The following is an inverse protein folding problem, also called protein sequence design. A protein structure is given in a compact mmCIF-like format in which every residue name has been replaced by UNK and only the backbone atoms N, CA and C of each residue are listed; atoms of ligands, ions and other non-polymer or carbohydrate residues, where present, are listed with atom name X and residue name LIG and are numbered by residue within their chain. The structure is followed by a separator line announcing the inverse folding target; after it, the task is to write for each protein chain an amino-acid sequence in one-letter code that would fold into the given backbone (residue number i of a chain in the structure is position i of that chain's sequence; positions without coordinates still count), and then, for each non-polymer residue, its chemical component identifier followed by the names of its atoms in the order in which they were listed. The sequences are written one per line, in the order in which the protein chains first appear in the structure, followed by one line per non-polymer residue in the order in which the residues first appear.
data_IF_045849908490
#
_entry.id   IF_045849908490
#
_cell.length_a   1.000
_cell.length_b   1.000
_cell.length_c   1.000
_cell.angle_alpha   90.00
_cell.angle_beta   90.00
_cell.angle_gamma   90.00
#
_symmetry.space_group_name_H-M   'P 1'
#
loop_
_entity.id
_entity.type
_entity.pdbx_description
1 polymer ?
#
# COMPACT_ATOMS: atom_id res chain seq x y z
N UNK A 1 18.40 -3.49 9.62
CA UNK A 1 17.09 -2.42 9.92
C UNK A 1 16.28 -4.01 10.83
N UNK A 2 15.38 -3.87 11.67
CA UNK A 2 15.08 -5.08 11.74
C UNK A 2 13.21 -5.33 11.05
N UNK A 3 12.70 -6.08 10.43
CA UNK A 3 11.57 -6.16 9.19
C UNK A 3 10.52 -6.21 10.35
N UNK A 4 9.56 -5.19 10.28
CA UNK A 4 8.55 -5.20 11.23
C UNK A 4 7.29 -6.17 10.95
N UNK A 5 6.70 -6.21 9.58
CA UNK A 5 6.02 -7.13 8.55
C UNK A 5 6.30 -7.60 7.76
N UNK A 6 7.09 -9.01 7.87
CA UNK A 6 7.30 -9.70 6.73
C UNK A 6 6.05 -9.86 5.42
N UNK A 7 5.26 -9.23 5.66
CA UNK A 7 4.39 -9.06 4.50
C UNK A 7 3.62 -7.69 4.35
N UNK A 8 3.87 -6.87 3.45
CA UNK A 8 3.41 -6.00 3.16
C UNK A 8 2.85 -5.49 1.92
N UNK A 9 2.25 -4.42 1.96
CA UNK A 9 1.50 -3.96 0.30
C UNK A 9 1.66 -2.20 0.39
N UNK A 10 2.50 -2.21 -0.61
CA UNK A 10 3.02 -0.69 -0.77
C UNK A 10 1.93 -0.13 -2.20
N UNK A 11 1.00 1.11 -2.18
CA UNK A 11 0.12 1.34 -2.99
C UNK A 11 0.59 2.61 -3.48
N UNK A 12 0.66 2.98 -4.55
CA UNK A 12 0.42 4.28 -4.99
C UNK A 12 -0.80 4.62 -6.02
N UNK A 13 -1.53 5.13 -4.90
CA UNK A 13 -2.97 5.74 -5.39
C UNK A 13 -2.80 6.86 -6.55
N UNK A 14 -4.00 6.62 -7.68
CA UNK A 14 -3.85 7.90 -8.64
C UNK A 14 -6.00 7.74 -8.73
N UNK A 15 -6.21 8.87 -9.53
CA UNK A 15 -7.70 8.99 -9.90
C UNK A 15 -8.39 7.61 -10.12
N UNK A 16 -7.52 6.99 -11.43
CA UNK A 16 -8.36 5.87 -12.21
C UNK A 16 -7.68 4.66 -11.99
N UNK A 17 -6.26 4.50 -11.10
CA UNK A 17 -6.03 3.45 -11.30
C UNK A 17 -5.08 3.25 -9.97
N UNK A 18 -4.17 1.89 -9.56
CA UNK A 18 -3.63 1.86 -8.36
C UNK A 18 -2.39 1.03 -8.79
N UNK A 19 -1.39 1.32 -8.49
CA UNK A 19 0.10 0.24 -8.56
C UNK A 19 -0.41 -0.05 -7.30
N UNK A 20 -0.19 -1.23 -6.81
CA UNK A 20 0.28 -2.41 -5.86
C UNK A 20 1.54 -2.99 -5.60
N UNK A 21 2.49 -3.38 -4.80
CA UNK A 21 3.64 -3.80 -4.67
C UNK A 21 3.34 -5.13 -3.75
N UNK A 22 3.29 -6.32 -3.44
CA UNK A 22 3.54 -7.04 -2.04
C UNK A 22 4.91 -7.23 -1.94
N UNK A 23 5.23 -6.90 -0.80
CA UNK A 23 6.81 -7.59 -0.66
C UNK A 23 6.67 -8.53 0.55
N UNK A 24 7.13 -9.72 -0.11
CA UNK A 24 7.26 -10.62 1.16
C UNK A 24 8.79 -11.13 1.94
N UNK A 25 8.92 -10.72 2.33
CA UNK A 25 10.14 -11.23 3.41
C UNK A 25 10.95 -12.32 4.47
N UNK A 26 10.34 -13.36 3.78
CA UNK A 26 10.32 -14.46 4.48
C UNK A 26 11.55 -15.61 4.25
N UNK A 27 12.75 -14.94 3.55
CA UNK A 27 14.34 -15.49 3.14
C UNK A 27 15.09 -14.22 2.97
N UNK A 28 16.44 -15.33 2.72
CA UNK A 28 17.18 -14.52 2.23
C UNK A 28 16.46 -13.13 1.59
N UNK A 29 15.99 -13.34 0.08
CA UNK A 29 16.10 -12.03 -0.66
C UNK A 29 14.91 -11.85 -0.53
N UNK A 30 13.86 -10.78 -0.58
CA UNK A 30 12.42 -10.41 -0.69
C UNK A 30 11.93 -10.55 -2.20
N UNK A 31 10.84 -11.06 -1.92
CA UNK A 31 9.69 -11.64 -2.91
C UNK A 31 9.05 -10.21 -3.44
N UNK A 32 9.28 -9.80 -4.83
CA UNK A 32 7.70 -8.46 -4.77
C UNK A 32 7.33 -9.35 -5.50
N UNK A 33 5.68 -9.18 -5.47
CA UNK A 33 4.73 -9.10 -6.63
C UNK A 33 3.39 -7.81 -7.00
N UNK A 34 3.84 -7.33 -8.01
CA UNK A 34 3.68 -5.76 -8.25
C UNK A 34 2.40 -6.39 -9.25
N UNK A 35 1.30 -5.63 -9.04
CA UNK A 35 0.13 -5.71 -9.75
C UNK A 35 -0.37 -4.25 -10.26
N UNK A 36 -1.31 -3.79 -11.21
CA UNK A 36 -1.74 -2.24 -11.68
C UNK A 36 -3.47 -3.01 -11.43
N UNK A 37 -4.17 -2.14 -10.81
CA UNK A 37 -5.86 -2.33 -10.60
C UNK A 37 -6.85 -1.13 -11.39
N UNK A 38 -7.67 -0.73 -11.71
CA UNK A 38 -8.33 0.66 -12.23
C UNK A 38 -8.85 0.62 -10.88
N UNK A 39 -9.32 2.08 -10.57
CA UNK A 39 -10.05 2.20 -9.30
C UNK A 39 -11.66 2.27 -9.38
N UNK A 40 -11.83 1.40 -10.87
CA UNK A 40 -13.66 1.00 -10.44
C UNK A 40 -13.90 -0.34 -9.29
N UNK A 41 -15.41 0.28 -9.11
CA UNK A 41 -15.52 -1.05 -7.81
C UNK A 41 -15.18 -2.30 -7.92
N UNK A 42 -15.29 -3.08 -8.95
CA UNK A 42 -14.98 -4.68 -8.98
C UNK A 42 -13.48 -5.02 -8.98
N UNK A 43 -12.83 -3.71 -10.12
CA UNK A 43 -11.29 -3.94 -10.04
C UNK A 43 -10.58 -4.04 -8.55
N UNK A 44 -11.65 -3.10 -7.77
CA UNK A 44 -10.82 -2.97 -6.24
C UNK A 44 -11.00 -4.12 -4.77
N UNK A 45 -12.32 -4.99 -5.81
CA UNK A 45 -12.59 -5.62 -5.36
C UNK A 45 -11.49 -7.19 -5.55
N UNK A 46 -11.38 -7.10 -6.75
CA UNK A 46 -10.04 -8.34 -6.73
C UNK A 46 -9.00 -7.45 -6.73
N UNK A 47 -8.09 -6.65 -6.34
CA UNK A 47 -7.15 -6.26 -5.68
C UNK A 47 -7.26 -6.29 -4.24
N UNK A 48 -8.59 -6.49 -3.33
CA UNK A 48 -9.09 -7.09 -2.20
C UNK A 48 -8.36 -8.14 -1.81
N UNK A 49 -9.10 -8.97 -2.72
CA UNK A 49 -8.88 -10.54 -2.98
C UNK A 49 -7.55 -11.09 -3.30
N UNK A 50 -6.62 -10.38 -4.06
CA UNK A 50 -5.16 -10.86 -4.30
C UNK A 50 -4.58 -10.40 -3.21
N UNK A 51 -4.92 -9.52 -2.19
CA UNK A 51 -4.21 -9.10 -1.10
C UNK A 51 -4.53 -10.24 -0.07
N UNK A 52 -5.52 -10.53 0.34
CA UNK A 52 -5.94 -12.23 1.12
C UNK A 52 -5.64 -13.51 0.50
N UNK A 53 -5.76 -13.60 -0.83
CA UNK A 53 -4.80 -14.71 -1.50
C UNK A 53 -3.31 -14.71 -1.02
N UNK A 54 -2.87 -13.61 -0.60
CA UNK A 54 -1.19 -13.79 -0.33
C UNK A 54 -0.95 -13.12 0.54
N UNK A 55 -1.97 -13.86 1.74
CA UNK A 55 -1.63 -13.43 3.15
C UNK A 55 -1.37 -12.37 3.82
N UNK A 56 -1.43 -11.26 3.14
CA UNK A 56 -1.21 -9.64 3.14
C UNK A 56 -2.50 -9.04 3.87
N UNK A 57 -1.62 -8.45 4.73
CA UNK A 57 -2.53 -7.76 5.86
C UNK A 57 -2.37 -6.87 6.18
N UNK A 58 -0.97 -5.99 5.85
CA UNK A 58 -0.29 -4.85 6.61
C UNK A 58 -0.22 -4.09 4.78
N UNK A 59 -1.13 -2.87 4.89
CA UNK A 59 -0.97 -2.05 3.43
C UNK A 59 -0.72 -0.61 4.04
N UNK A 60 0.08 0.05 3.44
CA UNK A 60 0.73 1.75 3.12
C UNK A 60 0.30 2.04 2.04
N UNK A 61 -0.58 3.23 2.04
CA UNK A 61 -0.74 4.17 0.45
C UNK A 61 -0.76 5.10 0.99
N UNK A 62 -0.23 5.52 -0.47
CA UNK A 62 -0.06 6.92 -0.77
C UNK A 62 -0.88 7.57 -1.65
N UNK A 63 -1.09 8.81 -1.36
CA UNK A 63 -2.20 9.42 -2.03
C UNK A 63 -2.17 10.89 -1.93
N UNK A 64 -2.83 11.53 -3.53
CA UNK A 64 -2.70 12.39 -3.28
C UNK A 64 -4.67 12.95 -3.10
N UNK A 65 -4.43 14.08 -2.42
CA UNK A 65 -6.13 14.31 -1.99
C UNK A 65 -6.79 12.73 -1.41
N UNK A 66 -7.91 12.89 -1.92
CA UNK A 66 -9.32 11.55 -1.34
C UNK A 66 -9.44 10.74 -2.13
N UNK A 67 -8.41 10.22 -3.44
CA UNK A 67 -8.03 9.33 -4.39
C UNK A 67 -7.91 8.08 -3.01
N UNK A 68 -7.30 8.03 -1.98
CA UNK A 68 -7.52 6.50 -1.22
C UNK A 68 -8.70 6.30 -0.75
N UNK A 69 -9.73 7.14 -0.52
CA UNK A 69 -11.04 6.39 0.29
C UNK A 69 -11.52 5.65 -0.51
N UNK A 70 -11.50 5.36 -1.79
CA UNK A 70 -12.66 4.23 -2.31
C UNK A 70 -11.80 3.03 -2.12
N UNK A 71 -10.47 3.04 -2.31
CA UNK A 71 -9.31 1.68 -2.12
C UNK A 71 -9.50 1.63 -0.67
N UNK A 72 -9.55 2.19 0.42
CA UNK A 72 -9.95 2.24 2.06
C UNK A 72 -10.94 1.30 2.12
N UNK A 73 -11.97 1.89 1.59
CA UNK A 73 -13.62 1.48 2.01
C UNK A 73 -13.42 -0.03 1.44
N UNK A 74 -12.91 -0.28 0.09
CA UNK A 74 -13.12 -1.67 0.02
C UNK A 74 -12.55 -2.55 1.46
N UNK A 75 -11.24 -2.16 1.52
CA UNK A 75 -10.08 -3.00 2.38
C UNK A 75 -10.46 -3.00 4.25
N UNK A 76 -11.01 -1.79 4.12
CA UNK A 76 -11.12 -1.84 5.70
C UNK A 76 -11.82 -3.03 6.43
N UNK A 77 -12.73 -3.83 6.16
CA UNK A 77 -13.34 -4.94 7.01
C UNK A 77 -12.73 -5.96 6.37
N UNK A 78 -11.36 -6.27 5.38
CA UNK A 78 -10.88 -7.55 5.31
C UNK A 78 -9.46 -7.31 5.73
N UNK A 79 -8.68 -6.15 5.96
CA UNK A 79 -7.47 -6.02 5.90
C UNK A 79 -7.04 -5.34 7.43
N UNK A 80 -6.42 -5.60 8.33
CA UNK A 80 -6.06 -5.37 9.93
C UNK A 80 -5.96 -4.39 9.54
N UNK A 81 -4.17 -3.74 9.31
CA UNK A 81 -3.21 -2.35 9.25
C UNK A 81 -3.60 -2.37 7.96
N UNK A 82 -4.16 -0.59 7.78
CA UNK A 82 -4.35 0.11 6.69
C UNK A 82 -3.86 1.47 7.16
N UNK A 83 -2.84 1.67 6.52
CA UNK A 83 -2.03 3.17 7.05
C UNK A 83 -2.33 4.19 5.54
N UNK A 84 -2.26 5.20 5.58
CA UNK A 84 -1.98 6.11 4.61
C UNK A 84 -1.11 7.12 5.02
N UNK A 85 -0.18 6.95 4.02
CA UNK A 85 0.81 7.94 4.02
C UNK A 85 0.90 8.97 3.59
N UNK A 86 1.46 9.94 4.19
CA UNK A 86 1.66 11.50 4.14
C UNK A 86 3.01 11.46 2.35
N UNK A 87 2.28 12.07 1.28
CA UNK A 87 2.76 12.12 0.19
C UNK A 87 4.08 13.16 -0.08
N UNK A 88 4.06 14.46 0.97
CA UNK A 88 5.55 15.23 1.25
C UNK A 88 6.22 14.01 1.97
N UNK A 89 6.25 13.64 3.01
CA UNK A 89 7.20 12.66 3.19
C UNK A 89 7.99 11.29 2.45
N UNK A 90 7.27 10.72 1.77
CA UNK A 90 7.65 9.51 0.95
C UNK A 90 8.65 10.29 -0.29
N UNK A 91 8.55 11.90 -0.24
CA UNK A 91 8.94 11.84 -1.70
C UNK A 91 9.88 12.77 -1.37
N UNK A 92 10.22 13.10 0.26
CA UNK A 92 11.37 13.80 0.38
C UNK A 92 12.79 12.87 0.99
N UNK A 93 12.04 11.56 1.02
CA UNK A 93 12.75 10.41 1.23
C UNK A 93 13.39 9.46 -0.13
N UNK A 94 12.15 9.52 -0.86
CA UNK A 94 12.96 9.06 -2.66
C UNK A 94 13.60 10.24 -3.30
N UNK A 95 12.70 11.35 -3.41
CA UNK A 95 13.46 12.24 -4.40
C UNK A 95 12.53 12.14 -6.18
N UNK A 96 12.95 10.87 -6.48
CA UNK A 96 12.35 10.27 -8.09
C UNK A 96 10.85 10.20 -8.18
N UNK A 97 10.49 10.38 -9.09
CA UNK A 97 8.72 9.84 -9.00
C UNK A 97 8.58 8.74 -10.55
N UNK A 98 8.21 7.79 -10.09
CA UNK A 98 8.28 6.57 -11.05
C UNK A 98 7.17 5.87 -10.04
N UNK A 99 5.79 5.66 -11.34
CA UNK A 99 4.78 5.32 -10.23
C UNK A 99 4.54 3.12 -10.00
N UNK A 100 5.77 2.65 -10.28
CA UNK A 100 6.28 1.11 -9.82
C UNK A 100 6.78 1.59 -9.03
N UNK A 101 8.30 2.26 -9.26
CA UNK A 101 9.32 2.23 -8.03
C UNK A 101 8.46 2.70 -7.14
N UNK A 102 7.77 3.63 -6.78
CA UNK A 102 7.13 4.15 -5.90
C UNK A 102 6.15 3.43 -5.08
N UNK A 103 5.60 2.36 -5.69
CA UNK A 103 4.68 1.75 -4.59
C UNK A 103 6.07 0.62 -3.88
N UNK A 104 6.67 0.05 -4.52
CA UNK A 104 7.57 -0.43 -3.81
C UNK A 104 8.70 0.22 -3.13
N UNK A 105 8.73 0.76 -2.98
CA UNK A 105 9.29 1.80 -2.40
C UNK A 105 8.74 1.81 -0.96
N UNK A 106 7.29 2.11 -1.31
CA UNK A 106 6.60 2.49 0.11
C UNK A 106 6.54 0.84 0.72
N UNK A 107 6.62 -0.06 0.11
CA UNK A 107 6.51 -1.24 0.59
C UNK A 107 8.06 -1.26 1.09
N UNK A 108 8.67 -1.61 0.58
CA UNK A 108 10.29 -1.43 1.38
C UNK A 108 10.11 -0.58 2.52
N UNK A 109 9.66 0.30 2.88
CA UNK A 109 9.53 1.63 3.94
C UNK A 109 8.87 0.68 5.02
N UNK A 110 8.01 0.57 4.62
CA UNK A 110 6.68 -0.06 5.55
C UNK A 110 7.08 -1.08 6.01
N UNK A 111 7.68 -2.17 5.75
CA UNK A 111 8.19 -3.41 6.22
C UNK A 111 8.86 -2.98 7.27
N UNK A 112 9.54 -2.13 7.34
CA UNK A 112 10.45 -1.50 8.73
C UNK A 112 10.00 -0.71 9.88
N UNK A 113 8.07 0.13 9.33
CA UNK A 113 7.91 0.75 10.40
C UNK A 113 8.21 2.04 10.13
N UNK A 114 8.97 2.44 9.11
CA UNK A 114 9.33 3.49 8.64
C UNK A 114 8.76 4.73 8.33
N UNK A 115 6.98 4.47 8.10
CA UNK A 115 6.12 4.67 7.35
C UNK A 115 5.36 6.13 8.54
N UNK A 116 5.56 7.25 7.78
CA UNK A 116 4.41 8.12 8.78
C UNK A 116 3.22 8.54 7.54
N UNK A 117 2.27 8.20 9.02
CA UNK A 117 0.94 8.91 8.47
C UNK A 117 0.52 10.22 8.56
N UNK A 118 0.10 10.33 7.10
CA UNK A 118 -0.94 12.05 7.17
C UNK A 118 -1.95 11.90 8.66
N UNK A 119 -2.84 10.85 8.48
CA UNK A 119 -3.83 10.19 9.42
C UNK A 119 -4.28 8.82 9.25
N UNK A 120 -4.55 8.19 10.30
CA UNK A 120 -5.30 7.05 10.33
C UNK A 120 -6.57 7.02 10.39
N UNK A 121 -7.42 6.64 8.84
CA UNK A 121 -8.99 6.56 8.92
C UNK A 121 -9.39 5.72 9.93
N UNK A 122 -10.64 5.69 10.44
CA UNK A 122 -11.53 5.20 11.59
C UNK A 122 -12.66 4.64 10.46
N UNK A 123 -13.19 3.46 10.66
CA UNK A 123 -14.10 2.56 10.01
C UNK A 123 -15.12 2.71 10.29
N UNK A 124 -15.78 4.19 11.51
CA UNK A 124 -17.04 3.98 11.84
C UNK A 124 -16.97 5.61 11.42
N UNK A 125 -16.50 6.35 10.67
CA UNK A 125 -16.96 7.56 10.51
C UNK A 125 -17.12 7.85 8.87
#
# INVERSE_FOLDING_TARGET
MKIIYPRVCGIDVHKQFIVAVICISESVEPTYLKKRFSTFHNDLIRFRDWLIQNDCQNVCMESTGKYYIPVYNVLESHISNIVVANPKWVRAVKGEKDDDKDAKWIADLFKFGIVRSSFIPQSHI
#
